data_IF_190006955130
#
_entry.id   IF_190006955130
#
_cell.length_a   1.000
_cell.length_b   1.000
_cell.length_c   1.000
_cell.angle_alpha   90.00
_cell.angle_beta   90.00
_cell.angle_gamma   90.00
#
_symmetry.space_group_name_H-M   'P 1'
#
loop_
_entity.id
_entity.type
_entity.pdbx_description
1 polymer ?
#
# COMPACT_ATOMS: atom_id res chain seq x y z
N UNK A 1 2.25 -15.74 39.43
CA UNK A 1 3.24 -14.17 40.15
C UNK A 1 4.05 -14.45 40.77
N UNK A 2 5.18 -13.74 40.84
CA UNK A 2 6.22 -13.75 41.83
C UNK A 2 5.55 -12.58 43.11
N UNK A 3 5.28 -13.06 44.16
CA UNK A 3 4.85 -12.78 44.84
C UNK A 3 5.50 -12.78 46.34
N UNK A 4 6.79 -13.05 46.17
CA UNK A 4 7.78 -13.46 47.47
C UNK A 4 9.48 -13.55 47.03
N UNK A 5 9.74 -12.61 47.95
CA UNK A 5 11.46 -12.75 47.79
C UNK A 5 12.28 -13.99 47.08
N UNK A 6 11.59 -15.49 47.53
CA UNK A 6 12.08 -16.86 47.36
C UNK A 6 12.11 -17.23 46.42
N UNK A 7 10.46 -16.69 45.64
CA UNK A 7 10.22 -16.93 44.00
C UNK A 7 10.62 -16.27 42.86
N UNK A 8 11.65 -14.80 43.47
CA UNK A 8 12.63 -14.45 42.50
C UNK A 8 13.56 -14.72 42.42
N UNK A 9 14.22 -15.10 43.28
CA UNK A 9 15.34 -16.51 43.33
C UNK A 9 15.39 -17.29 42.76
N UNK A 10 14.10 -17.80 41.93
CA UNK A 10 14.30 -18.90 41.23
C UNK A 10 14.05 -18.58 39.71
N UNK A 11 14.23 -17.06 39.32
CA UNK A 11 14.12 -16.41 38.38
C UNK A 11 15.71 -17.16 37.47
N UNK A 12 15.28 -17.99 36.44
CA UNK A 12 16.63 -18.22 35.20
C UNK A 12 17.87 -17.09 35.13
N UNK A 13 18.74 -16.87 35.69
CA UNK A 13 19.96 -15.78 34.97
C UNK A 13 20.35 -14.90 36.46
N UNK A 14 19.89 -15.02 37.72
CA UNK A 14 19.92 -14.00 38.56
C UNK A 14 21.25 -14.95 39.22
N UNK A 15 22.02 -14.36 39.71
CA UNK A 15 23.50 -15.51 40.53
C UNK A 15 22.84 -15.06 42.09
N UNK A 16 23.20 -15.40 42.42
CA UNK A 16 22.97 -15.33 44.30
C UNK A 16 23.61 -14.02 44.79
N UNK A 17 24.44 -14.13 44.56
CA UNK A 17 25.45 -12.73 44.50
C UNK A 17 25.00 -11.46 43.95
N UNK A 18 24.13 -11.82 42.98
CA UNK A 18 23.38 -10.20 42.87
C UNK A 18 22.55 -10.27 43.19
N UNK A 19 21.40 -11.14 43.84
CA UNK A 19 20.11 -11.15 44.19
C UNK A 19 20.77 -10.64 45.49
N UNK A 20 21.69 -10.55 46.76
CA UNK A 20 22.08 -10.15 48.07
C UNK A 20 22.31 -8.41 47.96
N UNK A 21 22.88 -8.12 46.46
CA UNK A 21 23.04 -6.69 46.06
C UNK A 21 21.64 -5.94 45.95
N UNK A 22 20.94 -6.78 45.38
CA UNK A 22 19.36 -6.18 44.94
C UNK A 22 18.45 -6.31 46.09
N UNK A 23 18.46 -6.91 46.74
CA UNK A 23 17.50 -7.06 48.37
C UNK A 23 17.71 -5.46 49.03
N UNK A 24 18.54 -4.81 48.93
CA UNK A 24 18.58 -3.66 49.54
C UNK A 24 18.03 -2.90 49.42
N UNK A 25 17.23 -2.76 47.62
CA UNK A 25 16.70 -2.26 46.90
C UNK A 25 15.44 -2.67 46.29
N UNK A 26 15.36 -3.67 46.73
CA UNK A 26 13.93 -4.16 46.31
C UNK A 26 12.89 -3.91 47.20
N UNK A 27 12.04 -3.08 47.10
CA UNK A 27 10.62 -3.38 47.96
C UNK A 27 9.52 -3.88 47.51
N UNK A 28 9.42 -4.65 47.67
CA UNK A 28 7.82 -5.39 47.61
C UNK A 28 6.62 -4.99 47.80
N UNK A 29 5.88 -4.26 47.07
CA UNK A 29 4.53 -3.60 47.86
C UNK A 29 3.90 -4.43 47.96
N UNK A 30 2.96 -4.78 48.77
CA UNK A 30 2.10 -6.02 49.30
C UNK A 30 0.81 -4.84 48.44
N UNK A 31 0.50 -5.74 47.44
CA UNK A 31 -0.61 -5.13 46.61
C UNK A 31 -1.90 -5.59 47.17
N UNK A 32 -2.33 -5.20 47.78
CA UNK A 32 -3.80 -5.94 48.92
C UNK A 32 -4.61 -5.06 47.85
N UNK A 33 -5.29 -5.49 47.18
CA UNK A 33 -6.28 -4.71 46.28
C UNK A 33 -6.31 -3.72 45.55
N UNK A 34 -5.53 -3.62 44.50
CA UNK A 34 -5.62 -2.71 43.07
C UNK A 34 -7.17 -2.78 43.15
N UNK A 35 -8.26 -2.42 42.63
CA UNK A 35 -9.62 -2.43 42.16
C UNK A 35 -8.82 -3.52 40.95
N UNK A 36 -8.96 -4.18 40.33
CA UNK A 36 -8.70 -4.34 38.70
C UNK A 36 -9.44 -3.48 37.56
N UNK A 37 -8.83 -2.42 37.72
CA UNK A 37 -8.93 -1.66 36.40
C UNK A 37 -8.61 -2.84 35.18
N UNK A 38 -9.36 -3.75 35.01
CA UNK A 38 -8.89 -4.60 33.71
C UNK A 38 -8.99 -3.47 32.60
N UNK A 39 -8.37 -2.82 32.52
CA UNK A 39 -7.92 -1.92 31.05
C UNK A 39 -7.91 -3.37 30.12
N UNK A 40 -9.12 -3.37 29.91
CA UNK A 40 -9.68 -3.80 28.49
C UNK A 40 -8.59 -3.86 27.23
N UNK A 41 -7.61 -4.63 27.37
CA UNK A 41 -6.54 -4.59 26.16
C UNK A 41 -8.35 -4.80 25.07
N UNK A 42 -8.82 -4.23 24.53
CA UNK A 42 -9.60 -4.09 23.52
C UNK A 42 -8.76 -4.20 22.08
N UNK A 43 -8.75 -5.53 21.72
CA UNK A 43 -7.84 -5.63 20.73
C UNK A 43 -8.21 -4.95 19.47
N UNK A 44 -7.31 -3.85 19.23
CA UNK A 44 -7.86 -2.56 18.18
C UNK A 44 -8.18 -3.86 17.29
N UNK A 45 -9.39 -3.58 16.36
CA UNK A 45 -9.92 -4.14 15.19
C UNK A 45 -9.53 -3.09 14.29
N UNK A 46 -8.67 -3.64 13.55
CA UNK A 46 -7.94 -2.66 12.39
C UNK A 46 -9.42 -3.01 11.50
N UNK A 47 -10.19 -1.94 11.06
CA UNK A 47 -10.83 -1.42 9.83
C UNK A 47 -10.70 -2.17 8.34
N UNK A 48 -11.34 -2.56 8.08
CA UNK A 48 -10.46 -2.86 6.48
C UNK A 48 -10.84 -1.69 5.81
N UNK A 49 -10.12 -1.16 4.63
CA UNK A 49 -9.81 0.30 4.03
C UNK A 49 -9.92 -0.01 2.38
N UNK A 50 -10.68 1.25 1.62
CA UNK A 50 -10.38 0.70 0.56
C UNK A 50 -9.10 1.53 -0.47
N UNK A 51 -8.24 1.01 -1.35
CA UNK A 51 -7.12 1.60 -1.34
C UNK A 51 -7.21 2.83 -2.11
N UNK A 52 -8.51 3.00 -2.59
CA UNK A 52 -8.56 3.97 -4.21
C UNK A 52 -8.62 5.53 -3.12
N UNK A 53 -9.53 4.85 -2.14
CA UNK A 53 -10.44 6.00 -1.11
C UNK A 53 -9.73 6.26 0.10
N UNK A 54 -9.17 5.63 0.61
CA UNK A 54 -8.69 5.48 1.87
C UNK A 54 -7.79 6.71 1.73
N UNK A 55 -7.66 7.37 3.02
CA UNK A 55 -6.75 9.35 3.46
C UNK A 55 -5.36 8.49 3.81
N UNK A 56 -4.27 9.68 4.21
CA UNK A 56 -3.17 9.10 4.72
C UNK A 56 -3.51 8.66 6.01
N UNK A 57 -4.17 9.34 6.84
CA UNK A 57 -4.62 8.94 8.07
C UNK A 57 -4.69 7.30 8.51
N UNK A 58 -5.78 7.46 7.27
CA UNK A 58 -6.41 5.62 7.07
C UNK A 58 -5.41 4.89 7.09
N UNK A 59 -4.42 4.61 6.02
CA UNK A 59 -3.11 3.95 6.04
C UNK A 59 -1.97 4.14 7.11
N UNK A 60 -1.78 5.42 7.75
CA UNK A 60 -1.34 5.43 8.83
C UNK A 60 -1.34 4.36 10.09
N UNK A 61 -3.00 4.06 10.27
CA UNK A 61 -2.80 3.33 10.97
C UNK A 61 -2.78 1.99 10.99
N UNK A 62 -2.42 1.50 9.77
CA UNK A 62 -2.14 0.08 9.22
C UNK A 62 -0.90 -0.01 10.05
N UNK A 63 -0.49 -1.60 10.32
CA UNK A 63 0.63 -2.02 11.04
C UNK A 63 2.16 -1.78 9.83
N UNK A 64 2.81 -1.53 10.19
CA UNK A 64 4.20 -0.91 9.37
C UNK A 64 4.01 0.06 8.26
N UNK A 65 3.05 0.76 8.19
CA UNK A 65 2.20 2.11 7.27
C UNK A 65 2.51 3.91 8.81
N UNK A 66 3.72 4.08 8.23
CA UNK A 66 3.73 5.68 8.76
C UNK A 66 3.42 5.96 7.63
N UNK A 67 3.27 7.96 8.33
CA UNK A 67 2.79 8.77 7.11
C UNK A 67 3.31 9.38 6.19
N UNK A 68 4.71 9.03 5.94
CA UNK A 68 5.49 8.65 5.07
C UNK A 68 5.38 8.31 3.96
N UNK A 69 5.37 6.54 4.15
CA UNK A 69 4.94 5.70 3.26
C UNK A 69 3.31 5.79 3.25
N UNK A 70 2.65 6.46 3.74
CA UNK A 70 1.02 6.98 3.39
C UNK A 70 0.93 7.76 1.98
N UNK A 71 1.57 8.79 2.34
CA UNK A 71 2.21 9.96 1.09
C UNK A 71 2.58 9.49 0.20
N UNK A 72 3.47 8.61 0.01
CA UNK A 72 4.12 7.78 -0.81
C UNK A 72 2.74 6.80 -1.75
N UNK A 73 2.41 6.05 -1.11
CA UNK A 73 1.14 5.55 -1.34
C UNK A 73 -0.13 6.07 -2.26
N UNK A 74 -0.34 7.21 -1.76
CA UNK A 74 -1.18 8.18 -2.32
C UNK A 74 -0.66 8.78 -3.61
N UNK A 75 0.70 9.24 -3.93
CA UNK A 75 1.11 9.82 -4.82
C UNK A 75 1.19 9.29 -5.89
N UNK A 76 1.53 8.07 -5.63
CA UNK A 76 1.87 6.57 -6.44
C UNK A 76 0.51 6.36 -7.24
N UNK A 77 -0.86 5.98 -6.51
CA UNK A 77 -2.08 6.41 -6.59
C UNK A 77 -2.64 7.35 -7.40
N UNK A 78 -2.54 8.41 -7.43
CA UNK A 78 -2.92 9.72 -8.04
C UNK A 78 -1.83 9.53 -9.51
N UNK A 79 -0.72 9.08 -9.71
CA UNK A 79 0.18 9.11 -10.71
C UNK A 79 -0.53 7.39 -11.89
N UNK A 80 -0.92 6.74 -11.21
CA UNK A 80 -1.55 5.43 -11.60
C UNK A 80 -3.00 5.91 -12.24
N UNK A 81 -3.95 7.03 -11.47
CA UNK A 81 -5.31 7.35 -11.75
C UNK A 81 -6.17 6.30 -10.96
N UNK A 82 -5.31 5.77 -9.83
CA UNK A 82 -6.07 4.48 -9.28
C UNK A 82 -5.12 3.34 -9.07
N UNK A 83 -5.94 2.30 -7.73
CA UNK A 83 -5.43 0.97 -8.34
C UNK A 83 -6.69 -0.20 -8.82
N UNK A 84 -5.88 -0.78 -9.67
CA UNK A 84 -6.60 -1.81 -10.40
C UNK A 84 -6.65 -3.14 -9.43
N UNK A 85 -5.52 -3.36 -8.83
CA UNK A 85 -5.39 -4.43 -7.74
C UNK A 85 -4.82 -3.95 -6.60
N UNK A 86 -4.61 -4.66 -5.14
CA UNK A 86 -4.35 -4.93 -4.57
C UNK A 86 -3.18 -4.76 -4.47
N UNK A 87 -2.00 -5.87 -5.31
CA UNK A 87 -0.82 -6.28 -5.32
C UNK A 87 -0.18 -5.23 -5.91
N UNK A 88 -0.53 -4.08 -6.41
CA UNK A 88 0.19 -3.32 -6.89
C UNK A 88 0.73 -1.99 -6.20
N UNK A 89 0.22 -2.41 -4.78
CA UNK A 89 0.94 -2.01 -3.83
C UNK A 89 2.05 -1.78 -3.46
N UNK A 90 2.54 -3.14 -4.40
CA UNK A 90 4.30 -4.16 -4.17
C UNK A 90 4.96 -3.07 -4.93
N UNK A 91 4.24 -2.16 -6.04
CA UNK A 91 5.28 -1.19 -6.64
C UNK A 91 5.66 -0.02 -6.27
N UNK A 92 5.03 0.40 -5.08
CA UNK A 92 5.15 1.46 -4.27
C UNK A 92 6.43 1.35 -3.28
N UNK A 93 7.52 2.43 -3.92
CA UNK A 93 8.86 2.44 -3.47
C UNK A 93 8.51 2.54 -2.09
N UNK A 94 9.58 1.89 -1.43
CA UNK A 94 9.50 1.47 0.14
C UNK A 94 9.00 1.00 0.94
N UNK A 95 7.96 0.19 0.65
CA UNK A 95 6.60 -0.92 0.76
C UNK A 95 7.43 -1.87 0.78
N UNK A 96 7.85 -2.36 2.11
CA UNK A 96 8.27 -3.70 2.37
C UNK A 96 7.59 -4.91 1.64
N UNK A 97 8.25 -5.93 1.39
CA UNK A 97 6.97 -7.23 1.08
C UNK A 97 6.26 -7.72 2.55
N UNK A 98 7.44 -7.59 3.36
CA UNK A 98 6.42 -8.17 5.01
C UNK A 98 5.25 -7.65 5.39
N UNK A 99 5.76 -6.06 4.96
CA UNK A 99 4.65 -5.31 5.50
C UNK A 99 3.53 -5.49 4.58
N UNK A 100 3.48 -5.36 3.11
CA UNK A 100 2.03 -5.95 2.29
C UNK A 100 1.59 -7.37 2.75
N UNK A 101 2.58 -8.10 3.18
CA UNK A 101 1.60 -9.15 3.56
C UNK A 101 0.83 -8.82 4.52
N UNK A 102 1.69 -8.27 5.54
CA UNK A 102 0.65 -7.82 7.24
C UNK A 102 -0.54 -7.19 6.94
N UNK A 103 -0.15 -6.36 5.69
CA UNK A 103 -2.02 -5.55 5.50
C UNK A 103 -2.46 -6.00 4.60
N UNK A 104 -2.27 -6.59 3.75
CA UNK A 104 -3.08 -7.08 2.71
C UNK A 104 -4.40 -7.79 3.22
N UNK A 105 -4.93 -8.30 4.51
CA UNK A 105 -6.16 -8.58 4.88
C UNK A 105 -7.22 -7.92 5.17
N UNK A 106 -6.15 -6.48 5.16
CA UNK A 106 -6.94 -5.25 5.68
C UNK A 106 -7.47 -4.22 4.54
N UNK A 107 -6.91 -4.92 3.27
CA UNK A 107 -6.84 -4.48 2.39
C UNK A 107 -8.12 -4.54 1.17
N UNK A 108 -9.09 -3.47 0.31
CA UNK A 108 -10.06 -3.64 -0.55
C UNK A 108 -9.79 -2.72 -2.05
N UNK A 109 -10.38 -3.06 -2.66
CA UNK A 109 -9.95 -2.60 -3.90
C UNK A 109 -11.46 -2.30 -4.65
N UNK A 110 -12.11 -1.27 -4.58
CA UNK A 110 -13.04 -0.78 -5.86
C UNK A 110 -13.12 -0.94 -7.40
N UNK A 111 -11.85 -0.49 -7.51
CA UNK A 111 -11.48 -0.75 -8.73
C UNK A 111 -11.81 0.64 -9.18
N UNK A 112 -12.19 1.96 -8.57
CA UNK A 112 -12.32 3.18 -9.41
C UNK A 112 -10.87 3.79 -9.85
N UNK A 113 -11.01 3.61 -11.38
CA UNK A 113 -9.84 3.68 -11.75
C UNK A 113 -10.29 5.44 -12.62
N UNK A 114 -9.30 6.11 -12.53
CA UNK A 114 -9.09 7.23 -13.74
C UNK A 114 -8.58 6.67 -15.31
N UNK A 115 -9.40 6.67 -16.09
CA UNK A 115 -9.34 6.23 -17.70
C UNK A 115 -8.31 7.13 -17.91
N UNK A 116 -7.26 7.07 -18.89
CA UNK A 116 -6.53 7.74 -19.28
C UNK A 116 -6.45 8.09 -20.87
N UNK A 117 -6.71 9.03 -21.61
CA UNK A 117 -7.09 9.21 -22.64
C UNK A 117 -5.87 9.68 -23.51
N UNK A 118 -5.27 8.63 -24.32
CA UNK A 118 -4.13 8.72 -24.68
C UNK A 118 -4.12 9.70 -26.31
N UNK A 119 -5.19 9.87 -26.53
CA UNK A 119 -5.35 10.54 -27.96
C UNK A 119 -5.53 11.96 -27.51
N UNK A 120 -6.31 12.48 -26.33
CA UNK A 120 -6.28 14.20 -25.96
C UNK A 120 -5.15 14.29 -25.28
N UNK A 121 -4.51 13.32 -24.46
CA UNK A 121 -3.34 13.81 -23.66
C UNK A 121 -1.86 14.36 -24.28
N UNK A 122 -1.44 14.90 -23.45
CA UNK A 122 0.14 15.30 -24.34
C UNK A 122 1.26 14.22 -24.14
N UNK A 123 1.75 14.24 -24.52
CA UNK A 123 2.77 13.31 -24.07
C UNK A 123 3.68 12.89 -23.16
N UNK A 124 3.80 14.37 -22.34
CA UNK A 124 4.30 14.52 -20.88
C UNK A 124 3.03 14.00 -20.17
N UNK A 125 2.21 14.39 -20.30
CA UNK A 125 0.96 13.46 -19.53
C UNK A 125 1.18 12.06 -19.09
N UNK A 126 1.02 11.63 -20.43
CA UNK A 126 1.15 10.33 -20.83
C UNK A 126 2.17 9.82 -20.12
N UNK A 127 3.92 10.19 -20.38
CA UNK A 127 4.64 9.85 -19.54
C UNK A 127 4.27 10.10 -18.08
N UNK A 128 3.53 10.64 -17.34
CA UNK A 128 3.81 10.68 -15.76
C UNK A 128 2.76 9.31 -15.34
N UNK A 129 2.51 8.53 -16.36
CA UNK A 129 1.68 7.05 -15.91
C UNK A 129 2.93 6.45 -15.31
N UNK A 130 3.04 5.57 -14.08
CA UNK A 130 4.22 4.65 -13.23
C UNK A 130 4.51 3.95 -14.39
N UNK A 131 3.82 3.59 -15.92
CA UNK A 131 4.42 2.20 -16.54
C UNK A 131 4.78 2.68 -17.94
N UNK A 132 4.35 4.60 -18.09
CA UNK A 132 5.19 4.49 -19.08
C UNK A 132 5.69 5.76 -19.22
N UNK A 133 7.47 5.47 -19.85
CA UNK A 133 8.47 7.01 -19.77
C UNK A 133 8.41 7.71 -20.89
N UNK A 134 8.97 8.33 -21.20
CA UNK A 134 9.12 9.45 -22.65
C UNK A 134 8.90 9.46 -23.80
N UNK A 135 9.87 8.05 -23.80
CA UNK A 135 9.58 7.19 -25.23
C UNK A 135 8.96 6.54 -25.60
N UNK A 136 8.01 5.49 -25.06
CA UNK A 136 7.22 4.80 -25.11
C UNK A 136 5.96 5.89 -25.39
N UNK A 137 5.56 6.72 -24.38
CA UNK A 137 4.54 8.01 -24.60
C UNK A 137 4.76 9.01 -26.02
N UNK A 138 5.80 8.71 -26.57
CA UNK A 138 6.27 9.63 -27.45
C UNK A 138 5.91 8.52 -29.01
N UNK A 139 6.02 7.29 -28.58
CA UNK A 139 5.76 6.17 -29.69
C UNK A 139 4.11 6.12 -29.75
N UNK A 140 3.82 5.50 -28.45
CA UNK A 140 2.09 5.79 -28.58
C UNK A 140 1.87 7.28 -29.19
N UNK A 141 1.92 8.17 -28.99
CA UNK A 141 1.25 8.98 -29.66
C UNK A 141 1.56 9.28 -31.63
N UNK A 142 2.72 8.99 -31.48
CA UNK A 142 3.29 9.13 -33.42
C UNK A 142 1.89 7.83 -33.81
N UNK A 143 1.83 6.86 -33.15
CA UNK A 143 1.16 5.57 -33.64
C UNK A 143 -0.57 5.92 -33.66
N UNK A 144 -0.93 6.73 -32.84
CA UNK A 144 -1.94 7.27 -32.53
C UNK A 144 -2.70 8.14 -33.41
N UNK A 145 -1.65 8.83 -33.93
CA UNK A 145 -1.66 9.38 -35.34
C UNK A 145 -1.69 9.18 -36.14
N UNK A 146 -1.48 8.19 -36.49
CA UNK A 146 -0.93 7.18 -37.97
C UNK A 146 -1.97 6.35 -38.06
N UNK A 147 -2.89 5.81 -37.04
CA UNK A 147 -3.92 5.08 -36.61
C UNK A 147 -4.98 5.55 -36.27
N UNK A 148 -6.23 6.21 -36.82
CA UNK A 148 -6.98 7.28 -35.95
C UNK A 148 -7.79 5.93 -35.57
N UNK A 149 -8.20 4.96 -36.16
CA UNK A 149 -9.34 4.17 -35.84
C UNK A 149 -8.82 3.12 -34.86
N UNK A 150 -7.22 3.12 -34.09
CA UNK A 150 -7.68 2.00 -33.36
C UNK A 150 -8.37 2.23 -32.03
N UNK A 151 -8.51 1.13 -31.49
CA UNK A 151 -9.83 0.91 -30.34
C UNK A 151 -9.66 0.09 -29.34
N UNK A 152 -8.06 -0.69 -29.78
CA UNK A 152 -7.85 -1.96 -28.53
C UNK A 152 -6.48 -1.65 -27.49
N UNK A 153 -6.50 -1.81 -27.03
CA UNK A 153 -4.80 -2.30 -26.16
C UNK A 153 -4.12 -2.73 -27.05
N UNK A 154 -4.64 -4.22 -27.55
CA UNK A 154 -3.57 -4.91 -28.21
C UNK A 154 -3.14 -4.89 -29.54
N UNK A 155 -3.83 -3.07 -30.13
CA UNK A 155 -2.77 -3.18 -31.36
C UNK A 155 -1.74 -2.15 -31.16
N UNK A 156 -1.74 -1.56 -29.85
CA UNK A 156 -0.05 -1.14 -29.28
C UNK A 156 0.93 -2.71 -29.41
N UNK A 157 0.80 -3.75 -29.71
CA UNK A 157 1.79 -4.65 -29.72
C UNK A 157 2.51 -4.28 -31.16
N UNK A 158 1.44 -3.56 -32.15
CA UNK A 158 2.15 -3.21 -33.24
C UNK A 158 3.30 -2.14 -33.41
N UNK A 159 3.63 -1.55 -32.16
CA UNK A 159 4.57 -0.46 -31.49
C UNK A 159 6.24 -1.27 -31.18
N UNK A 160 6.78 -1.01 -32.81
CA UNK A 160 7.65 -1.32 -32.45
C UNK A 160 9.11 -0.50 -31.07
N UNK A 161 9.49 -1.23 -30.30
CA UNK A 161 10.12 -0.76 -28.74
C UNK A 161 8.98 -0.78 -28.09
N UNK A 162 7.46 -1.09 -27.93
CA UNK A 162 6.78 -0.94 -26.67
C UNK A 162 6.36 -2.46 -26.13
N UNK A 163 7.32 -2.79 -24.90
CA UNK A 163 7.12 -4.12 -24.59
C UNK A 163 5.27 -4.81 -24.40
N UNK A 164 5.21 -5.74 -24.19
CA UNK A 164 3.76 -6.81 -24.37
C UNK A 164 3.68 -6.61 -22.40
N UNK A 165 4.35 -6.68 -21.41
CA UNK A 165 4.24 -6.58 -20.35
C UNK A 165 3.83 -5.24 -20.07
N UNK A 166 4.38 -3.92 -20.67
CA UNK A 166 3.86 -2.38 -20.15
C UNK A 166 2.31 -2.76 -20.66
N UNK A 167 2.10 -3.03 -21.77
CA UNK A 167 0.89 -3.02 -22.57
C UNK A 167 -0.54 -4.06 -22.00
N UNK A 168 0.17 -4.72 -21.23
CA UNK A 168 -0.71 -5.49 -20.34
C UNK A 168 -1.38 -4.64 -19.14
N UNK A 169 0.13 -3.92 -18.50
CA UNK A 169 -0.09 -3.03 -17.45
C UNK A 169 -1.01 -2.04 -17.51
N UNK A 170 -0.80 -1.23 -18.36
CA UNK A 170 -1.69 0.09 -18.96
C UNK A 170 -2.91 -0.64 -19.32
N UNK A 171 -2.82 -1.42 -19.91
CA UNK A 171 -4.53 -1.53 -20.27
C UNK A 171 -5.48 -1.17 -19.82
N UNK A 172 -5.85 -1.64 -18.43
CA UNK A 172 -7.47 -1.29 -17.86
C UNK A 172 -7.51 0.47 -17.35
N UNK A 173 -6.34 0.58 -17.75
CA UNK A 173 -5.96 2.40 -17.67
C UNK A 173 -6.51 3.35 -18.54
N UNK A 174 -6.51 2.53 -19.92
CA UNK A 174 -6.45 2.96 -21.21
C UNK A 174 -8.25 3.33 -21.87
N UNK A 175 -8.31 4.16 -22.01
CA UNK A 175 -10.22 4.70 -22.48
C UNK A 175 -9.74 4.56 -23.80
N UNK A 176 -10.55 3.72 -24.73
CA UNK A 176 -10.84 4.06 -26.15
C UNK A 176 -12.09 4.52 -26.17
N UNK A 177 -12.27 5.94 -26.78
CA UNK A 177 -13.84 6.71 -27.21
C UNK A 177 -14.57 6.05 -28.40
N UNK A 178 -15.50 5.20 -27.81
CA UNK A 178 -15.79 4.31 -29.00
C UNK A 178 -16.74 5.84 -30.10
N UNK A 179 -16.39 5.14 -31.42
CA UNK A 179 -17.12 6.09 -32.12
C UNK A 179 -18.61 5.74 -32.64
N UNK A 180 -19.28 4.90 -31.82
CA UNK A 180 -20.53 4.40 -31.71
C UNK A 180 -21.71 5.34 -30.57
N UNK A 181 -21.81 6.61 -30.88
CA UNK A 181 -22.72 7.11 -30.11
C UNK A 181 -23.36 7.99 -31.66
N UNK A 182 -23.41 7.65 -32.60
CA UNK A 182 -24.04 8.48 -33.74
C UNK A 182 -24.77 7.60 -34.49
N UNK A 183 -25.43 7.23 -34.22
CA UNK A 183 -27.04 6.75 -34.74
C UNK A 183 -28.11 6.92 -34.36
N UNK A 184 -28.69 8.38 -34.01
CA UNK A 184 -30.36 8.36 -33.82
C UNK A 184 -31.08 7.74 -34.99
#
# INVERSE_FOLDING_TARGET
>A
MISSSEQFSKIYGISPALFKKLEKYIRFQNITAVSAKQSSYSKKTIESIDINEASVEDWSKLPGIGPVLSDRIIRYKNKLGGFYHVDQLMEVYGLAPETHEQIKQYLKCNQRITPLDLREKSIKEIASHPYLDYKSAKLIHAFLKQHPDISSTNELNQIFGLDQATIEKIGPYLSWKNKDTLSE
#
